data_IF_569364572962
#
_entry.id   IF_569364572962
#
_cell.length_a   1.000
_cell.length_b   1.000
_cell.length_c   1.000
_cell.angle_alpha   90.00
_cell.angle_beta   90.00
_cell.angle_gamma   90.00
#
_symmetry.space_group_name_H-M   'P 1'
#
loop_
_entity.id
_entity.type
_entity.pdbx_description
1 polymer ?
#
# COMPACT_ATOMS: atom_id res chain seq x y z
N UNK A 1 -6.28 40.94 1.45
CA UNK A 1 -5.78 39.84 0.90
C UNK A 1 -4.14 40.14 1.67
N UNK A 2 -3.48 41.09 1.16
CA UNK A 2 -2.23 41.04 2.04
C UNK A 2 -2.21 40.14 3.37
N UNK A 3 -2.92 40.36 4.72
CA UNK A 3 -3.00 39.89 5.37
C UNK A 3 -3.15 38.74 5.85
N UNK A 4 -3.82 37.97 4.89
CA UNK A 4 -3.94 36.39 4.58
C UNK A 4 -2.72 36.06 4.25
N UNK A 5 -2.10 36.31 3.25
CA UNK A 5 -1.26 35.52 2.97
C UNK A 5 0.27 35.31 3.73
N UNK A 6 0.37 36.89 4.88
CA UNK A 6 1.17 36.87 5.79
C UNK A 6 0.52 35.85 6.77
N UNK A 7 -0.63 35.14 6.95
CA UNK A 7 -0.39 34.28 7.76
C UNK A 7 -0.46 32.64 7.70
N UNK A 8 -0.37 32.63 5.89
CA UNK A 8 0.07 31.33 5.80
C UNK A 8 1.01 30.70 7.02
N UNK A 9 2.62 31.17 6.70
CA UNK A 9 3.49 30.63 7.59
C UNK A 9 2.62 30.25 9.19
N UNK A 10 2.43 31.33 9.21
CA UNK A 10 2.04 30.73 10.82
C UNK A 10 1.08 29.49 10.83
N UNK A 11 -0.40 29.63 9.88
CA UNK A 11 -1.18 28.50 10.00
C UNK A 11 -0.39 27.16 9.03
N UNK A 12 0.19 27.20 8.32
CA UNK A 12 1.46 25.97 8.06
C UNK A 12 1.84 25.72 9.28
N UNK A 13 2.73 26.41 10.34
CA UNK A 13 3.57 26.06 11.37
C UNK A 13 2.38 25.09 11.91
N UNK A 14 1.00 25.59 12.51
CA UNK A 14 0.37 25.23 13.16
C UNK A 14 -0.40 23.89 13.00
N UNK A 15 -0.85 23.61 11.17
CA UNK A 15 -0.97 22.78 10.76
C UNK A 15 0.72 21.47 11.12
N UNK A 16 1.67 21.54 11.19
CA UNK A 16 2.53 20.86 11.20
C UNK A 16 2.47 20.46 12.66
N UNK A 17 2.62 20.78 13.09
CA UNK A 17 2.23 20.90 15.01
C UNK A 17 1.56 19.99 15.36
N UNK A 18 0.35 20.45 14.82
CA UNK A 18 -1.21 18.70 14.88
C UNK A 18 -0.82 17.88 13.95
N UNK A 19 -0.20 18.03 12.76
CA UNK A 19 0.10 16.38 12.09
C UNK A 19 1.05 15.81 12.39
N UNK A 20 2.28 16.86 13.36
CA UNK A 20 3.09 16.06 13.88
C UNK A 20 2.73 14.47 14.40
N UNK A 21 1.99 14.79 15.44
CA UNK A 21 1.86 12.97 16.21
C UNK A 21 0.85 11.94 15.27
N UNK A 22 0.19 12.43 14.60
CA UNK A 22 0.15 11.40 13.23
C UNK A 22 1.09 10.92 12.43
N UNK A 23 1.71 12.03 12.21
CA UNK A 23 2.97 11.36 11.18
C UNK A 23 4.05 10.82 11.57
N UNK A 24 4.07 10.61 13.02
CA UNK A 24 4.92 10.30 13.67
C UNK A 24 5.08 8.31 13.92
N UNK A 25 3.55 8.25 14.58
CA UNK A 25 2.58 7.16 14.83
C UNK A 25 2.70 6.59 13.61
N UNK A 26 2.22 6.92 12.28
CA UNK A 26 2.20 6.26 11.06
C UNK A 26 3.89 5.87 10.49
N UNK A 27 4.71 6.94 10.89
CA UNK A 27 6.37 6.68 10.64
C UNK A 27 6.57 5.56 10.95
N UNK A 28 6.43 5.27 12.93
CA UNK A 28 6.69 3.85 13.48
C UNK A 28 6.34 2.63 12.96
N UNK A 29 4.86 2.75 12.87
CA UNK A 29 4.66 1.55 12.04
C UNK A 29 5.20 1.19 11.15
N UNK A 30 4.73 1.89 9.58
CA UNK A 30 5.48 2.31 8.22
C UNK A 30 6.87 1.26 8.53
N UNK A 31 7.92 1.88 9.09
CA UNK A 31 9.00 0.99 9.78
C UNK A 31 9.06 -0.21 9.67
N UNK A 32 8.51 -0.73 10.40
CA UNK A 32 7.75 -2.26 10.59
C UNK A 32 7.59 -3.15 10.02
N UNK A 33 6.30 -2.35 9.27
CA UNK A 33 5.37 -3.30 8.67
C UNK A 33 5.63 -3.28 6.83
N UNK A 34 6.01 -2.15 6.88
CA UNK A 34 6.80 -1.56 5.39
C UNK A 34 7.84 -1.90 5.09
N UNK A 35 8.88 -2.39 5.53
CA UNK A 35 9.98 -2.80 5.46
C UNK A 35 10.08 -3.64 4.06
N UNK A 36 11.18 -3.68 3.94
CA UNK A 36 11.34 -5.19 2.57
C UNK A 36 11.64 -6.02 3.42
N UNK A 37 11.34 -6.95 3.19
CA UNK A 37 11.64 -8.66 3.69
C UNK A 37 13.10 -8.47 3.60
N UNK A 38 13.47 -9.00 4.69
CA UNK A 38 15.21 -9.51 4.77
C UNK A 38 15.20 -11.17 3.56
N UNK A 39 16.25 -11.42 3.08
CA UNK A 39 16.21 -12.39 2.21
C UNK A 39 16.23 -13.91 2.54
N UNK A 40 16.13 -13.55 4.14
CA UNK A 40 15.74 -14.75 5.10
C UNK A 40 14.14 -15.08 4.92
N UNK A 41 13.41 -14.02 4.97
CA UNK A 41 12.25 -14.06 4.99
C UNK A 41 11.32 -14.58 3.56
N UNK A 42 12.49 -14.59 2.64
CA UNK A 42 11.64 -14.65 1.22
C UNK A 42 11.44 -16.01 1.33
N UNK A 43 12.13 -17.79 1.70
CA UNK A 43 12.13 -18.96 1.38
C UNK A 43 10.73 -19.01 2.70
N UNK A 44 10.59 -18.28 3.15
CA UNK A 44 9.68 -18.71 4.52
C UNK A 44 7.99 -18.32 3.38
N UNK A 45 8.09 -17.09 2.87
CA UNK A 45 6.76 -16.62 2.14
C UNK A 45 6.85 -17.41 0.69
N UNK A 46 8.00 -17.94 0.28
CA UNK A 46 7.65 -18.96 -0.66
C UNK A 46 6.65 -20.28 -0.07
N UNK A 47 7.82 -21.00 0.96
CA UNK A 47 7.15 -22.10 1.10
C UNK A 47 5.28 -21.90 1.72
N UNK A 48 5.14 -20.97 2.25
CA UNK A 48 3.82 -20.83 2.87
C UNK A 48 2.96 -20.48 1.63
N UNK A 49 3.19 -20.06 0.22
CA UNK A 49 2.62 -20.38 -0.74
C UNK A 49 2.30 -21.20 -1.16
N UNK A 50 3.43 -22.27 -1.26
CA UNK A 50 3.51 -23.49 -1.85
C UNK A 50 2.52 -24.33 -0.83
N UNK A 51 1.84 -23.85 0.40
CA UNK A 51 1.63 -24.63 1.28
C UNK A 51 0.05 -24.66 1.18
N UNK A 52 -0.42 -23.51 0.48
CA UNK A 52 -1.58 -23.27 0.09
C UNK A 52 -2.05 -23.84 -1.19
N UNK A 53 -0.77 -23.86 -1.88
CA UNK A 53 -1.30 -24.44 -3.70
C UNK A 53 -1.46 -25.73 -2.97
N UNK A 54 -0.95 -26.76 -2.46
CA UNK A 54 -0.88 -28.03 -2.19
C UNK A 54 -2.29 -28.44 -1.38
N UNK A 55 -2.80 -27.56 0.02
CA UNK A 55 -3.75 -27.44 0.30
C UNK A 55 -5.31 -27.54 -0.31
N UNK A 56 -5.02 -26.61 -1.54
CA UNK A 56 -6.22 -26.49 -2.66
C UNK A 56 -6.79 -27.78 -3.14
N UNK A 57 -6.30 -28.95 -3.66
CA UNK A 57 -6.88 -30.04 -3.31
C UNK A 57 -7.72 -30.65 -2.37
N UNK A 58 -7.14 -30.02 -0.94
CA UNK A 58 -8.73 -30.51 -0.50
C UNK A 58 -9.34 -29.59 -0.01
N UNK A 59 -9.80 -28.74 -0.93
CA UNK A 59 -11.07 -28.21 -0.73
C UNK A 59 -11.23 -27.27 1.09
N UNK A 60 -10.21 -27.37 1.39
CA UNK A 60 -10.13 -26.13 2.90
C UNK A 60 -10.66 -24.87 3.06
N UNK A 61 -11.21 -24.19 1.49
CA UNK A 61 -12.39 -23.22 1.45
C UNK A 61 -13.56 -23.28 1.86
N UNK A 62 -13.98 -24.65 1.83
CA UNK A 62 -15.44 -25.19 2.27
C UNK A 62 -15.33 -24.72 3.99
N UNK A 63 -14.25 -24.78 4.35
CA UNK A 63 -14.55 -25.01 6.03
C UNK A 63 -14.23 -23.60 6.42
N UNK A 64 -14.52 -22.36 5.46
CA UNK A 64 -14.05 -21.29 6.42
C UNK A 64 -15.05 -20.18 6.46
N UNK A 65 -14.87 -19.59 7.64
CA UNK A 65 -15.71 -18.86 8.35
C UNK A 65 -15.91 -17.89 7.50
N UNK A 66 -17.33 -16.87 7.50
CA UNK A 66 -17.38 -15.64 6.50
C UNK A 66 -16.68 -14.78 6.76
N UNK A 67 -16.16 -14.32 8.42
CA UNK A 67 -15.38 -13.18 8.92
C UNK A 67 -13.80 -13.34 7.79
N UNK A 68 -13.59 -14.80 8.26
CA UNK A 68 -11.94 -15.31 7.62
C UNK A 68 -12.15 -14.93 5.98
N UNK A 69 -12.92 -15.52 5.32
CA UNK A 69 -13.02 -15.37 3.63
C UNK A 69 -13.07 -13.90 3.18
N UNK A 70 -13.86 -12.93 4.58
CA UNK A 70 -14.05 -11.44 3.95
C UNK A 70 -12.57 -11.04 4.60
N UNK A 71 -11.43 -11.23 5.86
CA UNK A 71 -10.11 -10.86 6.22
C UNK A 71 -9.66 -11.07 4.72
N UNK A 72 -9.59 -12.43 4.46
CA UNK A 72 -8.56 -12.69 3.72
C UNK A 72 -8.72 -12.31 2.23
N UNK A 73 -10.18 -12.06 1.90
CA UNK A 73 -10.39 -11.03 0.58
C UNK A 73 -10.07 -9.68 0.10
N UNK A 74 -9.93 -8.76 1.66
CA UNK A 74 -9.20 -7.04 1.59
C UNK A 74 -8.45 -7.38 2.00
N UNK A 75 -7.44 -8.17 2.30
CA UNK A 75 -6.04 -8.31 2.60
C UNK A 75 -5.67 -8.74 0.70
N UNK A 76 -6.10 -9.29 0.19
CA UNK A 76 -6.13 -9.93 -1.54
C UNK A 76 -6.45 -8.73 -2.28
N UNK A 77 -7.70 -7.84 -1.68
CA UNK A 77 -7.50 -6.49 -2.48
C UNK A 77 -5.77 -5.51 -2.40
N UNK A 78 -5.70 -5.12 -1.23
CA UNK A 78 -4.99 -4.55 -0.45
C UNK A 78 -3.36 -4.60 -1.35
N UNK A 79 -3.31 -6.01 -1.55
CA UNK A 79 -2.16 -6.72 -2.40
C UNK A 79 -2.11 -6.18 -3.79
N UNK A 80 -3.42 -6.19 -4.41
CA UNK A 80 -3.82 -5.65 -5.63
C UNK A 80 -4.04 -3.92 -6.12
N UNK A 81 -4.02 -3.38 -4.75
CA UNK A 81 -3.63 -2.47 -5.20
C UNK A 81 -2.19 -1.61 -4.79
N UNK A 82 -1.55 -2.55 -4.13
CA UNK A 82 0.09 -1.89 -3.98
C UNK A 82 0.27 -1.86 -5.93
N UNK A 83 -0.48 -3.27 -6.60
CA UNK A 83 0.27 -3.47 -7.90
C UNK A 83 -0.11 -1.88 -8.84
N UNK A 84 -0.90 -1.28 -7.99
CA UNK A 84 -1.50 0.12 -8.91
C UNK A 84 -0.73 0.74 -8.86
N UNK A 85 -0.52 1.27 -7.27
CA UNK A 85 0.89 2.01 -6.64
C UNK A 85 2.31 1.84 -7.44
N UNK A 86 2.55 0.75 -7.77
CA UNK A 86 3.69 0.51 -8.58
C UNK A 86 3.83 1.17 -9.93
N UNK A 87 2.56 0.67 -10.33
CA UNK A 87 2.04 1.44 -11.92
C UNK A 87 2.40 2.78 -11.73
N UNK A 88 1.73 3.78 -10.88
CA UNK A 88 1.74 5.08 -10.44
C UNK A 88 2.82 5.76 -10.79
N UNK A 89 3.73 4.62 -9.93
CA UNK A 89 4.86 5.02 -9.67
C UNK A 89 6.06 5.45 -11.13
N UNK A 90 5.28 3.87 -11.12
CA UNK A 90 6.51 3.58 -12.88
C UNK A 90 5.83 4.50 -14.15
N UNK A 91 4.74 4.77 -14.14
CA UNK A 91 4.49 6.07 -15.27
C UNK A 91 4.78 7.21 -14.46
N UNK A 92 5.08 7.73 -13.30
CA UNK A 92 5.74 9.06 -12.77
C UNK A 92 4.47 10.16 -12.55
N UNK A 93 2.85 9.70 -13.08
CA UNK A 93 2.13 10.44 -13.68
C UNK A 93 0.56 9.60 -12.28
N UNK A 94 0.38 10.79 -11.93
CA UNK A 94 -0.90 10.01 -10.98
C UNK A 94 -2.24 10.39 -11.69
N UNK A 95 -2.53 10.38 -13.29
CA UNK A 95 -3.47 10.73 -13.95
C UNK A 95 -3.20 10.01 -15.02
N UNK A 96 -3.68 8.60 -15.59
CA UNK A 96 -3.34 8.22 -17.11
C UNK A 96 -2.02 8.50 -17.63
N UNK A 97 -1.91 7.48 -18.88
CA UNK A 97 -0.67 8.31 -19.35
C UNK A 97 -0.40 8.99 -20.12
N UNK A 98 0.89 9.76 -20.20
CA UNK A 98 0.81 10.91 -21.22
C UNK A 98 0.85 10.07 -22.03
N UNK A 99 0.63 11.07 -23.87
CA UNK A 99 0.57 11.07 -24.89
C UNK A 99 2.43 11.44 -25.44
N UNK A 100 3.33 11.08 -25.67
CA UNK A 100 4.17 10.86 -25.58
C UNK A 100 5.78 10.37 -24.83
N UNK A 101 5.53 10.01 -23.66
CA UNK A 101 6.16 9.38 -22.76
C UNK A 101 6.13 7.80 -22.67
N UNK A 102 6.62 7.25 -24.34
CA UNK A 102 6.65 5.43 -24.26
C UNK A 102 5.23 4.94 -24.58
N UNK A 103 4.21 5.81 -24.92
CA UNK A 103 2.60 5.10 -25.19
C UNK A 103 2.59 4.64 -26.63
N UNK A 104 3.14 3.51 -26.95
CA UNK A 104 3.00 2.99 -28.10
C UNK A 104 1.32 2.65 -28.02
N UNK A 105 0.21 3.58 -28.47
CA UNK A 105 -1.15 2.81 -28.30
C UNK A 105 -1.35 1.78 -29.32
N UNK A 106 -2.18 1.27 -29.16
CA UNK A 106 -3.16 0.22 -30.15
C UNK A 106 -4.00 1.14 -30.71
#
# INVERSE_FOLDING_TARGET
MARMFARIPAMAQEAMVAARPGLNTAWKYAKSELRPPTPAEIPKGIAGLMSIATRWGRQPWRHLTVKEAWLNTLVTVEVMCWFFVGEVVGRRHLLGYKPGYGYKGH
#
